data_IF_196735931996
#
_entry.id   IF_196735931996
#
_cell.length_a   1.000
_cell.length_b   1.000
_cell.length_c   1.000
_cell.angle_alpha   90.00
_cell.angle_beta   90.00
_cell.angle_gamma   90.00
#
_symmetry.space_group_name_H-M   'P 1'
#
loop_
_entity.id
_entity.type
_entity.pdbx_description
1 polymer ?
#
# COMPACT_ATOMS: atom_id res chain seq x y z
N UNK A 1 4.19 6.85 33.71
CA UNK A 1 3.03 8.11 33.93
C UNK A 1 1.70 7.72 33.26
N UNK A 2 0.53 8.25 34.15
CA UNK A 2 -0.84 8.06 33.97
C UNK A 2 -1.35 9.09 32.82
N UNK A 3 -1.83 7.82 31.71
CA UNK A 3 -2.07 8.65 30.68
C UNK A 3 -3.97 7.82 30.39
N UNK A 4 -4.55 8.77 29.56
CA UNK A 4 -6.04 7.99 28.82
C UNK A 4 -5.64 6.82 28.39
N UNK A 5 -7.05 6.08 27.85
CA UNK A 5 -6.85 4.82 27.01
C UNK A 5 -6.48 5.18 25.70
N UNK A 6 -6.85 6.03 25.14
CA UNK A 6 -6.42 6.99 23.84
C UNK A 6 -4.85 6.89 23.87
N UNK A 7 -4.23 7.44 24.60
CA UNK A 7 -2.83 8.04 24.84
C UNK A 7 -2.01 6.51 25.17
N UNK A 8 -2.64 4.96 25.83
CA UNK A 8 -2.20 4.30 25.97
C UNK A 8 -2.30 3.58 24.48
N UNK A 9 -2.81 3.44 23.90
CA UNK A 9 -3.05 2.88 22.60
C UNK A 9 -2.07 3.36 22.00
N UNK A 10 -2.24 4.86 21.08
CA UNK A 10 -1.07 5.20 20.62
C UNK A 10 0.20 5.53 20.74
N UNK A 11 0.73 5.25 22.33
CA UNK A 11 2.04 4.86 22.35
C UNK A 11 2.36 3.42 22.87
N UNK A 12 1.63 2.46 22.93
CA UNK A 12 1.96 1.21 22.90
C UNK A 12 3.00 0.32 22.03
N UNK A 13 3.85 -0.61 21.55
CA UNK A 13 3.96 -1.23 20.41
C UNK A 13 3.82 -1.52 19.61
N UNK A 14 3.72 -0.82 18.67
CA UNK A 14 2.80 -1.73 17.36
C UNK A 14 3.75 -1.92 16.35
N UNK A 15 3.29 -2.83 15.59
CA UNK A 15 3.91 -3.16 14.25
C UNK A 15 4.81 -2.01 13.47
N UNK A 16 3.63 -0.91 13.31
CA UNK A 16 3.79 0.47 12.70
C UNK A 16 5.35 1.03 13.58
N UNK A 17 5.11 0.97 14.69
CA UNK A 17 6.16 1.60 15.52
C UNK A 17 7.38 0.98 15.43
N UNK A 18 7.45 -0.21 15.74
CA UNK A 18 8.69 -1.18 15.69
C UNK A 18 9.46 -1.08 14.55
N UNK A 19 8.81 -0.92 13.07
CA UNK A 19 9.28 -0.89 11.82
C UNK A 19 9.84 0.25 11.47
N UNK A 20 9.04 1.73 11.69
CA UNK A 20 9.92 2.83 12.21
C UNK A 20 10.82 3.18 12.51
N UNK A 21 11.47 2.52 13.91
CA UNK A 21 12.16 2.88 14.75
C UNK A 21 13.40 2.18 14.16
N UNK A 22 13.12 0.64 13.77
CA UNK A 22 14.26 -0.35 13.56
C UNK A 22 14.75 0.23 11.58
N UNK A 23 13.73 1.16 11.30
CA UNK A 23 14.42 1.53 10.01
C UNK A 23 14.55 3.05 10.11
N UNK A 24 14.32 3.71 10.90
CA UNK A 24 15.20 5.04 11.49
C UNK A 24 16.74 4.57 11.69
N UNK A 25 16.96 3.91 13.17
CA UNK A 25 17.94 3.21 13.32
C UNK A 25 19.02 2.65 12.51
N UNK A 26 18.43 1.69 11.09
CA UNK A 26 19.42 1.35 10.32
C UNK A 26 19.38 2.69 9.44
N UNK A 27 18.98 3.60 9.37
CA UNK A 27 19.13 4.99 8.19
C UNK A 27 20.83 5.41 8.90
N UNK A 28 20.42 5.26 9.91
CA UNK A 28 21.27 6.13 11.09
C UNK A 28 22.92 5.33 11.57
N UNK A 29 22.63 4.01 11.02
CA UNK A 29 23.74 2.58 11.66
C UNK A 29 25.36 3.03 10.44
N UNK A 30 26.33 3.26 11.24
CA UNK A 30 27.37 3.19 10.32
C UNK A 30 27.82 1.83 10.00
N UNK A 31 26.79 0.33 10.07
CA UNK A 31 27.11 -0.83 9.59
C UNK A 31 26.21 -0.54 8.16
N UNK A 32 26.91 -1.23 6.93
CA UNK A 32 25.70 -1.68 5.60
C UNK A 32 24.65 -2.24 5.80
N UNK A 33 23.48 -2.15 5.82
CA UNK A 33 22.46 -2.71 6.20
C UNK A 33 21.80 -3.05 5.11
N UNK A 34 21.20 -4.37 4.85
CA UNK A 34 20.28 -4.43 3.34
C UNK A 34 18.87 -4.29 3.78
N UNK A 35 18.64 -2.67 3.32
CA UNK A 35 17.08 -2.31 3.76
C UNK A 35 16.22 -2.88 2.70
N UNK A 36 15.56 -3.87 3.24
CA UNK A 36 14.43 -4.67 2.25
C UNK A 36 13.01 -4.71 3.27
N UNK A 37 13.19 -4.25 3.97
CA UNK A 37 11.54 -3.50 5.19
C UNK A 37 11.37 -2.12 4.42
N UNK A 38 12.08 -1.40 3.79
CA UNK A 38 11.83 0.01 3.61
C UNK A 38 10.34 -0.19 3.19
N UNK A 39 9.72 1.16 2.93
CA UNK A 39 8.38 1.56 2.54
C UNK A 39 8.79 3.19 1.22
N UNK A 40 9.66 3.53 1.11
CA UNK A 40 10.33 4.70 0.72
C UNK A 40 10.39 3.97 -0.80
N UNK A 41 10.30 4.47 -1.58
CA UNK A 41 10.06 4.89 -3.53
C UNK A 41 11.40 4.79 -3.73
N UNK A 42 11.95 4.26 -4.73
CA UNK A 42 13.38 4.03 -5.10
C UNK A 42 13.81 5.38 -5.96
N UNK A 43 15.28 5.70 -5.76
CA UNK A 43 15.83 7.05 -6.39
C UNK A 43 15.91 6.61 -7.82
N UNK A 44 14.79 7.59 -8.79
CA UNK A 44 15.48 7.26 -9.64
C UNK A 44 15.64 8.43 -10.59
N UNK A 45 16.93 8.46 -11.32
CA UNK A 45 17.72 9.94 -11.69
C UNK A 45 16.86 11.12 -12.57
N UNK A 46 15.98 9.69 -13.78
CA UNK A 46 15.53 10.83 -14.81
C UNK A 46 14.55 11.70 -14.06
N UNK A 47 13.37 10.70 -12.82
CA UNK A 47 12.41 11.54 -12.07
C UNK A 47 13.01 12.60 -11.43
N UNK A 48 13.74 12.44 -10.40
CA UNK A 48 14.68 13.57 -9.41
C UNK A 48 15.22 14.22 -10.54
N UNK A 49 15.67 14.54 -11.29
CA UNK A 49 15.67 15.93 -12.94
C UNK A 49 14.43 16.55 -12.79
N UNK A 50 13.74 16.37 -13.12
CA UNK A 50 12.20 16.77 -12.68
C UNK A 50 11.70 17.20 -11.90
N UNK A 51 11.83 16.69 -10.75
CA UNK A 51 11.86 17.48 -9.00
C UNK A 51 12.74 18.21 -9.02
N UNK A 52 14.10 18.24 -9.32
CA UNK A 52 15.15 19.23 -8.38
C UNK A 52 15.00 20.56 -9.50
N UNK A 53 14.37 20.25 -10.33
CA UNK A 53 13.96 21.64 -11.33
C UNK A 53 12.43 21.98 -11.06
N UNK A 54 11.67 21.42 -10.83
CA UNK A 54 10.55 22.11 -10.08
C UNK A 54 10.56 22.07 -8.77
N UNK A 55 11.69 21.93 -7.80
CA UNK A 55 11.91 22.56 -6.63
C UNK A 55 12.65 23.89 -6.70
N UNK A 56 13.39 24.44 -8.28
CA UNK A 56 14.34 25.43 -8.56
C UNK A 56 13.26 26.33 -9.11
N UNK A 57 12.35 25.96 -9.74
CA UNK A 57 11.24 26.65 -9.85
C UNK A 57 10.42 27.58 -8.97
N UNK A 58 9.70 26.60 -8.18
CA UNK A 58 9.39 26.96 -6.76
C UNK A 58 9.80 28.10 -6.22
N UNK A 59 11.24 28.58 -5.98
CA UNK A 59 11.75 29.67 -5.24
C UNK A 59 12.08 30.45 -6.38
N UNK A 60 12.01 30.55 -7.44
CA UNK A 60 12.65 31.52 -8.52
C UNK A 60 10.88 32.61 -8.25
N UNK A 61 11.29 33.82 -8.33
CA UNK A 61 10.66 34.71 -8.14
C UNK A 61 10.58 35.78 -6.93
N UNK A 62 10.33 37.35 -7.50
CA UNK A 62 10.88 38.21 -6.33
C UNK A 62 9.65 38.21 -5.38
N UNK A 63 10.07 37.92 -3.97
CA UNK A 63 9.47 38.29 -2.80
C UNK A 63 7.91 37.03 -3.06
N UNK A 64 7.18 37.82 -2.67
CA UNK A 64 5.86 37.69 -3.08
C UNK A 64 5.26 36.66 -3.70
N UNK A 65 5.75 36.34 -5.40
CA UNK A 65 5.36 35.53 -5.97
C UNK A 65 6.18 34.78 -6.00
N UNK A 66 7.23 34.10 -5.10
CA UNK A 66 7.63 32.74 -4.97
C UNK A 66 6.94 32.19 -4.56
N UNK A 67 6.53 30.51 -4.79
CA UNK A 67 5.30 29.52 -5.05
C UNK A 67 5.79 28.79 -3.22
N UNK A 68 7.47 29.14 -2.94
CA UNK A 68 7.92 28.36 -1.69
C UNK A 68 7.26 29.41 -0.55
N UNK A 69 7.68 30.64 -0.65
CA UNK A 69 7.29 31.53 0.26
C UNK A 69 5.72 31.85 0.32
N UNK A 70 5.01 31.59 -0.61
CA UNK A 70 3.71 31.73 -0.45
C UNK A 70 3.46 30.45 0.74
N UNK A 71 3.75 29.21 0.20
CA UNK A 71 3.64 28.10 1.24
C UNK A 71 4.22 28.15 2.32
N UNK A 72 5.37 28.87 2.29
CA UNK A 72 5.50 28.89 3.83
C UNK A 72 4.84 29.48 4.81
N UNK A 73 3.91 30.88 3.82
CA UNK A 73 3.67 31.90 4.91
C UNK A 73 2.39 31.82 5.18
N UNK A 74 1.68 31.33 4.53
CA UNK A 74 0.26 31.19 4.97
C UNK A 74 -0.68 29.88 4.64
N UNK A 75 -1.57 29.88 5.57
CA UNK A 75 -2.32 28.50 6.14
C UNK A 75 -3.36 28.64 4.70
N UNK A 76 -3.43 27.47 3.97
CA UNK A 76 -4.34 26.69 2.72
C UNK A 76 -5.71 26.51 3.68
N UNK A 77 -6.89 26.45 2.94
CA UNK A 77 -8.26 26.41 3.29
C UNK A 77 -8.07 24.96 3.78
N UNK A 78 -9.05 24.06 5.07
CA UNK A 78 -8.67 23.45 5.23
C UNK A 78 -9.13 22.12 4.60
N UNK A 79 -9.68 22.22 3.32
CA UNK A 79 -9.84 20.97 2.33
C UNK A 79 -8.66 21.34 1.19
N UNK A 80 -7.91 22.05 1.56
CA UNK A 80 -6.63 21.98 0.66
C UNK A 80 -6.20 23.06 -0.25
N UNK A 81 -5.09 22.95 -1.06
CA UNK A 81 -4.60 24.08 -1.66
C UNK A 81 -5.85 23.80 -2.81
N UNK A 82 -6.50 25.30 -3.13
CA UNK A 82 -7.41 25.27 -4.13
C UNK A 82 -7.11 25.51 -5.70
N UNK A 83 -5.94 25.89 -5.71
CA UNK A 83 -5.07 25.72 -7.16
C UNK A 83 -4.71 23.74 -7.33
N UNK A 84 -4.14 23.63 -6.69
CA UNK A 84 -4.34 22.13 -6.90
C UNK A 84 -5.31 21.40 -7.31
N UNK A 85 -6.13 21.65 -6.07
CA UNK A 85 -8.05 20.53 -6.14
C UNK A 85 -8.08 21.29 -7.72
N UNK A 86 -8.08 22.24 -7.69
CA UNK A 86 -9.01 22.63 -9.41
C UNK A 86 -7.94 21.78 -10.69
N UNK A 87 -6.76 22.08 -10.45
CA UNK A 87 -5.50 21.12 -11.66
C UNK A 87 -6.06 19.56 -11.35
N UNK A 88 -6.45 18.58 -10.56
CA UNK A 88 -6.72 17.36 -10.18
C UNK A 88 -8.20 17.51 -10.59
N UNK A 89 -9.11 18.53 -10.63
CA UNK A 89 -10.26 18.16 -11.22
C UNK A 89 -10.38 18.46 -12.82
N UNK A 90 -9.82 19.07 -12.98
CA UNK A 90 -9.17 19.33 -14.64
C UNK A 90 -8.52 18.24 -15.00
N UNK A 91 -7.82 17.16 -14.30
CA UNK A 91 -6.78 16.28 -14.96
C UNK A 91 -7.68 15.12 -14.48
N UNK A 92 -8.28 14.99 -13.61
CA UNK A 92 -9.77 14.00 -13.28
C UNK A 92 -10.55 13.39 -14.85
N UNK A 93 -11.32 14.95 -15.22
CA UNK A 93 -12.62 14.82 -15.84
C UNK A 93 -11.91 15.02 -17.38
N UNK A 94 -10.68 15.06 -17.45
CA UNK A 94 -9.81 14.98 -19.02
C UNK A 94 -9.53 13.68 -19.17
N UNK A 95 -9.09 13.22 -18.35
CA UNK A 95 -8.43 11.52 -18.13
C UNK A 95 -9.65 10.43 -18.11
N UNK A 96 -10.69 10.69 -17.08
CA UNK A 96 -11.57 9.43 -16.66
C UNK A 96 -13.33 9.93 -17.02
N UNK A 97 -13.74 11.44 -17.45
CA UNK A 97 -15.22 11.72 -17.57
C UNK A 97 -15.71 11.81 -16.20
N UNK A 98 -15.36 11.94 -15.16
CA UNK A 98 -16.22 11.62 -14.05
C UNK A 98 -17.36 13.11 -13.85
N UNK A 99 -16.63 13.70 -13.97
CA UNK A 99 -17.75 15.19 -14.03
C UNK A 99 -17.74 15.55 -12.34
N UNK A 100 -16.50 15.52 -11.95
CA UNK A 100 -16.11 15.71 -10.45
C UNK A 100 -15.95 17.29 -10.02
N UNK A 101 -16.07 17.97 -9.49
CA UNK A 101 -16.10 19.10 -9.06
C UNK A 101 -15.10 19.35 -7.73
N UNK A 102 -14.38 20.81 -7.51
CA UNK A 102 -13.78 21.02 -6.09
C UNK A 102 -14.45 20.19 -5.36
N UNK A 103 -15.85 20.08 -5.11
CA UNK A 103 -16.46 19.35 -3.42
C UNK A 103 -16.28 18.22 -3.97
N UNK A 104 -15.88 17.14 -4.46
CA UNK A 104 -15.29 15.70 -4.79
C UNK A 104 -14.09 15.55 -4.44
N UNK A 105 -13.11 16.66 -3.74
CA UNK A 105 -11.61 16.75 -3.76
C UNK A 105 -11.31 16.94 -2.48
N UNK A 106 -11.02 16.50 -1.32
CA UNK A 106 -10.20 17.14 -0.35
C UNK A 106 -8.49 16.49 -0.41
N UNK A 107 -7.64 17.77 0.69
CA UNK A 107 -6.18 17.01 0.69
C UNK A 107 -5.75 17.13 2.09
N UNK A 108 -4.98 15.61 2.34
CA UNK A 108 -4.19 15.62 4.09
C UNK A 108 -2.85 15.61 3.76
N UNK A 109 -2.62 15.40 5.28
CA UNK A 109 -1.08 15.21 5.68
C UNK A 109 -0.50 13.65 5.34
N UNK A 110 -0.74 13.19 3.61
CA UNK A 110 -0.25 12.12 3.57
C UNK A 110 -1.36 11.32 3.24
N UNK A 111 -1.36 9.52 2.73
CA UNK A 111 -2.49 8.89 2.65
C UNK A 111 -3.12 8.07 4.12
N UNK A 112 -2.11 8.35 4.69
CA UNK A 112 -2.09 7.56 6.41
C UNK A 112 -3.13 8.86 7.07
N UNK A 113 -2.62 9.77 7.22
CA UNK A 113 -4.33 10.67 7.48
C UNK A 113 -5.15 10.37 7.16
N UNK A 114 -5.75 10.26 5.79
CA UNK A 114 -6.86 10.58 5.29
C UNK A 114 -7.50 8.88 6.19
N UNK A 115 -6.76 7.58 6.25
CA UNK A 115 -6.86 6.52 6.57
C UNK A 115 -7.53 6.61 8.10
N UNK A 116 -7.00 7.82 8.55
CA UNK A 116 -7.03 7.89 10.35
C UNK A 116 -8.58 8.62 10.13
N UNK A 117 -8.73 9.52 9.33
CA UNK A 117 -10.38 10.19 9.18
C UNK A 117 -11.00 9.12 8.87
N UNK A 118 -10.85 8.13 7.67
CA UNK A 118 -12.10 7.76 7.43
C UNK A 118 -12.39 6.46 8.00
N UNK A 119 -11.19 5.96 8.93
CA UNK A 119 -11.37 4.50 9.70
C UNK A 119 -12.23 4.96 10.80
N UNK A 120 -12.08 6.18 12.01
CA UNK A 120 -13.04 6.75 12.39
C UNK A 120 -13.76 7.43 12.14
N UNK A 121 -14.34 7.59 11.12
CA UNK A 121 -15.52 8.08 10.26
C UNK A 121 -16.59 7.00 10.01
N UNK A 122 -16.21 5.67 9.44
CA UNK A 122 -16.79 4.85 9.09
C UNK A 122 -16.87 3.44 9.92
N UNK A 123 -15.81 3.35 10.94
CA UNK A 123 -15.63 2.54 12.35
C UNK A 123 -16.14 3.41 13.46
N UNK A 124 -16.23 2.49 14.75
CA UNK A 124 -16.49 2.72 16.16
C UNK A 124 -18.01 2.93 16.09
N UNK A 125 -18.55 3.67 16.96
CA UNK A 125 -19.80 3.86 17.96
C UNK A 125 -20.69 4.30 17.42
N UNK A 126 -22.01 3.73 16.95
CA UNK A 126 -22.90 4.54 15.84
C UNK A 126 -24.33 4.57 17.11
N UNK A 127 -25.02 5.34 16.41
CA UNK A 127 -26.65 5.55 17.72
C UNK A 127 -27.07 3.97 17.02
N UNK A 128 -27.19 3.07 16.17
CA UNK A 128 -27.24 2.04 15.86
C UNK A 128 -26.67 0.61 16.57
N UNK A 129 -25.36 1.07 16.86
CA UNK A 129 -24.72 -0.10 17.56
C UNK A 129 -23.17 0.10 16.99
N UNK A 130 -22.17 -0.60 17.58
CA UNK A 130 -20.67 -0.63 16.58
C UNK A 130 -20.56 -0.87 14.99
N UNK A 131 -20.02 -0.56 14.48
CA UNK A 131 -19.77 -0.43 13.12
C UNK A 131 -17.84 -0.79 13.07
N UNK A 132 -18.01 -1.84 12.21
CA UNK A 132 -16.35 -2.33 11.68
C UNK A 132 -15.73 -1.43 10.23
N UNK A 133 -14.44 -1.68 9.96
CA UNK A 133 -14.09 -1.70 8.94
C UNK A 133 -13.92 -2.97 7.97
N UNK A 134 -14.80 -3.37 7.24
CA UNK A 134 -14.27 -4.95 6.50
C UNK A 134 -13.23 -4.26 5.24
N UNK A 135 -12.24 -5.67 5.70
CA UNK A 135 -11.12 -5.58 4.82
C UNK A 135 -11.15 -7.25 3.83
N UNK A 136 -12.20 -7.36 3.14
CA UNK A 136 -12.35 -7.88 2.14
C UNK A 136 -11.29 -8.87 1.39
N UNK A 137 -10.16 -8.31 1.22
CA UNK A 137 -8.73 -9.52 1.17
C UNK A 137 -7.56 -8.83 2.27
N UNK A 138 -7.09 -9.90 2.93
CA UNK A 138 -5.99 -9.27 3.77
C UNK A 138 -4.87 -10.53 3.12
N UNK A 139 -3.55 -10.63 3.27
CA UNK A 139 -3.09 -9.35 4.32
C UNK A 139 -3.27 -7.76 3.43
N UNK A 140 -3.08 -6.63 4.45
CA UNK A 140 -3.36 -5.36 4.01
C UNK A 140 -2.65 -4.27 4.60
N UNK A 141 -2.23 -3.40 4.32
CA UNK A 141 -1.45 -2.01 4.86
C UNK A 141 -1.06 -2.56 6.11
N UNK A 142 -0.05 -2.72 6.87
CA UNK A 142 0.05 -2.76 8.43
C UNK A 142 -0.26 -1.29 9.44
N UNK A 143 0.24 -0.51 8.75
CA UNK A 143 -0.47 0.85 9.33
C UNK A 143 -2.30 0.98 9.59
N UNK A 144 -2.86 0.54 8.59
CA UNK A 144 -4.43 0.36 8.82
C UNK A 144 -4.60 -0.01 10.28
N UNK A 145 -3.84 -0.99 10.88
CA UNK A 145 -4.73 -1.63 12.13
C UNK A 145 -4.40 -0.70 13.60
N UNK A 146 -3.73 0.39 13.38
CA UNK A 146 -2.95 1.38 14.38
C UNK A 146 -4.02 2.77 14.14
N UNK A 147 -4.68 2.78 13.05
CA UNK A 147 -5.64 3.98 12.28
C UNK A 147 -6.68 4.24 12.85
N UNK A 148 -7.81 3.18 13.68
CA UNK A 148 -8.49 3.74 13.99
C UNK A 148 -8.33 3.51 16.17
N UNK A 149 -8.86 4.50 16.69
CA UNK A 149 -9.11 5.27 18.02
C UNK A 149 -8.79 4.01 18.82
N UNK A 150 -9.67 2.95 18.83
CA UNK A 150 -9.46 2.25 19.54
C UNK A 150 -8.88 0.74 19.31
N UNK A 151 -8.47 0.69 17.93
CA UNK A 151 -7.97 -0.40 17.62
C UNK A 151 -8.68 -1.91 16.89
N UNK A 152 -10.26 -1.65 17.60
CA UNK A 152 -11.04 -2.93 17.68
C UNK A 152 -12.07 -3.24 16.38
N UNK A 153 -11.97 -2.07 15.40
CA UNK A 153 -13.48 -2.39 14.71
C UNK A 153 -12.40 -2.39 13.13
N UNK A 154 -12.01 -3.47 13.22
CA UNK A 154 -11.47 -4.31 11.84
C UNK A 154 -11.98 -5.95 11.71
N UNK A 155 -12.43 -6.21 10.60
CA UNK A 155 -12.98 -7.34 10.07
C UNK A 155 -11.97 -7.53 9.02
N UNK A 156 -10.92 -8.62 9.09
CA UNK A 156 -10.59 -9.39 8.02
C UNK A 156 -11.58 -10.74 7.46
N UNK A 157 -11.16 -10.82 6.02
CA UNK A 157 -11.29 -11.97 5.29
C UNK A 157 -10.48 -12.48 4.82
N UNK A 158 -9.66 -13.60 4.83
CA UNK A 158 -8.63 -14.86 4.75
C UNK A 158 -9.27 -14.89 3.06
N UNK A 159 -7.32 -15.04 2.49
CA UNK A 159 -7.44 -15.26 1.19
C UNK A 159 -7.93 -16.06 0.94
N UNK A 160 -8.56 -16.67 -0.61
CA UNK A 160 -8.29 -17.83 -1.40
C UNK A 160 -6.78 -17.60 -2.30
N UNK A 161 -6.55 -19.09 -1.52
CA UNK A 161 -4.95 -19.08 -2.37
C UNK A 161 -4.73 -19.70 -3.36
N UNK A 162 -4.62 -19.25 -5.06
CA UNK A 162 -4.47 -20.46 -6.04
C UNK A 162 -3.14 -19.98 -6.51
N UNK A 163 -2.23 -21.47 -6.86
CA UNK A 163 -0.82 -21.50 -7.16
C UNK A 163 -1.32 -21.09 -8.58
N UNK A 164 -0.22 -20.54 -9.22
CA UNK A 164 -0.14 -20.05 -10.63
C UNK A 164 0.95 -20.15 -11.07
N UNK A 165 1.07 -19.67 -12.25
CA UNK A 165 2.18 -19.72 -13.04
C UNK A 165 2.50 -17.93 -13.28
N UNK A 166 3.62 -17.73 -13.28
CA UNK A 166 4.40 -16.01 -13.86
C UNK A 166 4.80 -16.15 -15.06
N UNK A 167 4.81 -15.59 -16.09
CA UNK A 167 5.88 -16.05 -16.95
C UNK A 167 6.45 -16.76 -17.66
N UNK A 168 5.90 -17.80 -17.21
CA UNK A 168 6.10 -19.16 -18.22
C UNK A 168 6.49 -20.21 -16.62
N UNK A 169 6.80 -19.71 -15.21
CA UNK A 169 7.60 -20.50 -14.49
C UNK A 169 6.25 -20.22 -13.18
N UNK A 170 6.84 -21.53 -12.75
CA UNK A 170 5.92 -21.92 -11.62
C UNK A 170 6.57 -21.78 -10.30
N UNK A 171 5.81 -21.92 -9.24
CA UNK A 171 6.70 -21.83 -7.85
C UNK A 171 5.77 -20.09 -7.67
N UNK A 172 4.64 -19.26 -8.38
CA UNK A 172 4.04 -18.41 -7.75
C UNK A 172 2.39 -19.02 -7.19
N UNK A 173 2.12 -17.84 -6.87
CA UNK A 173 0.95 -17.95 -6.04
C UNK A 173 -0.27 -16.35 -6.32
N UNK A 174 -1.59 -16.44 -6.32
CA UNK A 174 -1.82 -15.66 -6.33
C UNK A 174 -3.47 -15.12 -4.96
N UNK A 175 -3.59 -14.43 -3.97
CA UNK A 175 -5.00 -14.38 -3.70
C UNK A 175 -5.87 -13.77 -4.42
N UNK A 176 -6.98 -13.92 -4.14
CA UNK A 176 -8.22 -13.97 -4.82
C UNK A 176 -9.28 -13.95 -3.47
N UNK A 177 -10.06 -12.67 -3.57
CA UNK A 177 -11.29 -12.50 -2.41
C UNK A 177 -12.08 -13.62 -2.56
N UNK A 178 -12.32 -14.22 -0.86
CA UNK A 178 -13.53 -15.05 -0.86
C UNK A 178 -14.69 -14.59 -0.87
N UNK A 179 -15.32 -14.35 -2.11
CA UNK A 179 -16.82 -13.83 -1.85
C UNK A 179 -17.93 -14.80 -1.44
N UNK A 180 -17.21 -16.13 -1.05
CA UNK A 180 -18.18 -17.05 -0.30
C UNK A 180 -18.24 -16.97 1.17
N UNK A 181 -17.06 -16.61 2.11
CA UNK A 181 -16.90 -16.41 3.35
C UNK A 181 -17.54 -14.51 3.19
N UNK A 182 -16.92 -13.61 2.35
CA UNK A 182 -17.13 -11.91 2.61
C UNK A 182 -19.13 -12.00 2.55
N UNK A 183 -19.98 -12.82 1.75
CA UNK A 183 -21.52 -12.55 1.43
C UNK A 183 -22.06 -13.28 2.74
N UNK A 184 -21.82 -14.52 3.02
CA UNK A 184 -22.08 -15.00 4.37
C UNK A 184 -22.02 -14.69 5.61
N UNK A 185 -20.93 -13.39 5.89
CA UNK A 185 -20.29 -12.70 6.95
C UNK A 185 -21.22 -12.18 7.87
N UNK A 186 -21.62 -12.25 8.76
CA UNK A 186 -22.88 -11.99 9.64
C UNK A 186 -22.95 -10.26 10.10
N UNK A 187 -21.70 -10.00 10.22
CA UNK A 187 -21.71 -8.82 10.78
C UNK A 187 -21.85 -8.10 9.50
N UNK A 188 -21.83 -8.28 8.55
CA UNK A 188 -22.32 -7.37 6.71
C UNK A 188 -23.79 -7.66 7.05
N UNK A 189 -24.25 -9.16 7.34
CA UNK A 189 -25.98 -8.93 7.44
C UNK A 189 -26.64 -8.09 8.99
N UNK A 190 -25.87 -7.98 9.60
CA UNK A 190 -26.43 -7.40 10.82
C UNK A 190 -25.90 -5.78 10.86
N UNK A 191 -25.98 -5.23 10.09
CA UNK A 191 -25.18 -3.71 9.77
C UNK A 191 -24.23 -3.37 10.65
N UNK A 192 -23.35 -4.34 10.94
CA UNK A 192 -22.13 -4.15 11.59
C UNK A 192 -20.75 -4.02 11.13
N UNK A 193 -21.06 -3.32 9.56
CA UNK A 193 -20.17 -2.86 9.06
C UNK A 193 -20.40 -1.55 8.53
N UNK A 194 -19.11 0.01 8.62
CA UNK A 194 -19.40 1.11 8.25
C UNK A 194 -18.85 1.54 6.68
N UNK A 195 -17.90 0.49 6.35
CA UNK A 195 -17.12 0.57 4.82
C UNK A 195 -16.31 -0.53 4.78
N UNK A 196 -16.32 -0.98 3.34
CA UNK A 196 -15.67 -1.92 3.05
C UNK A 196 -14.11 -1.20 2.46
N UNK A 197 -12.63 -1.43 3.07
CA UNK A 197 -11.72 -0.85 2.40
C UNK A 197 -10.49 -1.96 1.60
N UNK A 198 -10.10 -1.34 0.45
CA UNK A 198 -9.33 -2.58 -0.10
C UNK A 198 -8.04 -1.73 -0.81
N UNK A 199 -7.19 -1.95 -0.97
CA UNK A 199 -5.79 -1.55 -1.63
C UNK A 199 -5.79 -1.93 -3.05
N UNK A 200 -5.35 -0.97 -4.02
CA UNK A 200 -5.01 -1.96 -5.45
C UNK A 200 -4.31 -1.09 -5.86
N UNK A 201 -2.68 -1.29 -5.99
CA UNK A 201 -2.12 -2.83 -5.51
C UNK A 201 -2.35 -2.46 -4.12
N UNK A 202 -1.97 -4.23 -3.66
CA UNK A 202 -1.87 -3.89 -2.48
C UNK A 202 -0.61 -4.19 -1.73
N UNK A 203 -0.35 -3.60 -0.54
CA UNK A 203 0.54 -3.67 0.22
C UNK A 203 0.24 -4.24 1.04
N UNK A 204 1.14 -5.61 1.59
CA UNK A 204 2.24 -5.88 1.27
C UNK A 204 2.17 -6.68 -0.25
N UNK A 205 1.51 -7.21 -0.95
CA UNK A 205 1.58 -8.70 -1.69
C UNK A 205 2.04 -7.78 -3.20
N UNK A 206 1.39 -6.76 -3.32
CA UNK A 206 1.75 -5.86 -4.65
C UNK A 206 0.19 -7.16 -5.61
N UNK A 207 -0.86 -7.67 -4.90
CA UNK A 207 -1.58 -8.10 -5.43
C UNK A 207 -2.32 -7.19 -5.96
N UNK A 208 -2.96 -7.13 -7.61
CA UNK A 208 -4.48 -6.11 -8.03
C UNK A 208 -5.83 -7.26 -8.23
N UNK A 209 -6.05 -6.86 -7.75
CA UNK A 209 -7.78 -6.93 -7.79
C UNK A 209 -8.09 -6.82 -8.65
N UNK A 210 -8.57 -7.60 -9.62
CA UNK A 210 -9.48 -7.68 -11.29
C UNK A 210 -10.49 -6.65 -11.23
N UNK A 211 -10.64 -6.30 -12.54
CA UNK A 211 -12.17 -5.57 -12.41
C UNK A 211 -13.29 -5.77 -12.49
N UNK A 212 -13.54 -7.25 -12.40
CA UNK A 212 -14.86 -7.93 -11.89
C UNK A 212 -14.93 -8.38 -10.26
N UNK A 213 -13.62 -8.21 -9.32
CA UNK A 213 -13.65 -8.33 -8.34
C UNK A 213 -14.03 -7.26 -7.86
N UNK A 214 -13.65 -5.84 -8.08
CA UNK A 214 -13.90 -4.89 -7.68
C UNK A 214 -15.32 -4.35 -7.97
N UNK A 215 -16.13 -4.50 -9.06
CA UNK A 215 -17.50 -4.78 -9.67
C UNK A 215 -18.17 -5.54 -8.46
N UNK A 216 -18.05 -6.51 -8.34
CA UNK A 216 -18.31 -7.31 -7.04
C UNK A 216 -18.50 -6.63 -5.80
N UNK A 217 -17.16 -5.94 -5.57
CA UNK A 217 -17.10 -5.74 -4.26
C UNK A 217 -17.98 -4.37 -4.05
N UNK A 218 -18.08 -3.13 -5.00
CA UNK A 218 -18.71 -2.22 -5.19
C UNK A 218 -20.32 -2.50 -4.84
N UNK A 219 -20.58 -3.45 -5.69
CA UNK A 219 -22.40 -4.48 -5.62
C UNK A 219 -22.33 -4.76 -4.39
N UNK A 220 -21.69 -5.10 -3.78
CA UNK A 220 -21.69 -5.68 -2.14
C UNK A 220 -21.99 -4.12 -1.20
N UNK A 221 -20.70 -3.24 -1.78
CA UNK A 221 -20.96 -1.57 -0.85
C UNK A 221 -22.17 -1.22 -1.01
N UNK A 222 -22.90 -0.85 -2.22
CA UNK A 222 -24.27 -0.32 -2.54
C UNK A 222 -25.29 -1.30 -1.98
N UNK A 223 -25.30 -2.33 -1.94
CA UNK A 223 -26.55 -3.50 -1.37
C UNK A 223 -26.69 -3.02 -0.25
N UNK A 224 -25.45 -3.06 0.73
CA UNK A 224 -25.39 -2.67 2.44
C UNK A 224 -25.55 -1.05 2.66
N UNK A 225 -25.55 0.02 1.24
CA UNK A 225 -25.49 1.33 1.65
C UNK A 225 -24.21 1.65 2.40
N UNK A 226 -23.20 1.16 2.18
CA UNK A 226 -22.04 1.68 3.00
C UNK A 226 -20.43 2.01 1.92
N UNK A 227 -19.71 2.60 2.06
CA UNK A 227 -18.97 2.90 0.96
C UNK A 227 -17.77 2.10 1.06
N UNK A 228 -17.28 1.91 -0.82
CA UNK A 228 -16.18 1.17 -0.72
C UNK A 228 -14.67 2.79 -0.69
N UNK A 229 -14.36 2.20 0.43
CA UNK A 229 -13.04 3.04 0.11
C UNK A 229 -11.78 1.80 -0.70
N UNK A 230 -11.06 2.72 -1.54
CA UNK A 230 -9.90 2.30 -2.41
C UNK A 230 -8.73 2.92 -2.23
N UNK A 231 -7.66 2.44 -1.11
CA UNK A 231 -6.70 2.99 -1.34
C UNK A 231 -5.76 2.68 -2.41
N UNK A 232 -5.38 3.49 -3.36
CA UNK A 232 -4.81 3.73 -5.08
C UNK A 232 -3.06 4.38 -4.34
N UNK A 233 -2.78 3.92 -3.58
CA UNK A 233 -1.28 4.64 -3.20
C UNK A 233 -0.19 4.10 -4.50
N UNK A 234 -0.44 3.41 -5.47
CA UNK A 234 0.51 2.47 -5.92
C UNK A 234 -0.49 2.45 -7.07
N UNK A 235 -1.44 2.99 -7.37
CA UNK A 235 -2.47 2.77 -8.85
C UNK A 235 -2.28 4.15 -9.64
N UNK A 236 -3.41 3.80 -10.72
CA UNK A 236 -3.53 4.75 -11.30
C UNK A 236 -4.16 6.21 -10.87
N UNK A 237 -3.72 7.12 -12.16
CA UNK A 237 -3.15 7.12 -13.00
C UNK A 237 -1.74 7.64 -12.36
N UNK A 238 -1.20 7.54 -11.45
CA UNK A 238 -0.06 8.24 -10.90
C UNK A 238 0.03 7.61 -9.39
N UNK A 239 1.19 6.52 -8.69
CA UNK A 239 2.16 6.41 -9.72
C UNK A 239 2.53 5.19 -10.85
N UNK A 240 1.01 4.82 -10.79
CA UNK A 240 0.87 3.59 -11.82
C UNK A 240 1.77 2.48 -11.90
N UNK A 241 1.95 1.93 -10.83
CA UNK A 241 2.97 0.74 -10.56
C UNK A 241 1.99 -0.53 -10.58
N UNK A 242 1.18 -0.68 -11.73
CA UNK A 242 0.73 -2.07 -12.14
C UNK A 242 1.30 -2.61 -13.50
N UNK A 243 1.17 -3.27 -13.22
CA UNK A 243 2.06 -4.48 -14.41
C UNK A 243 1.07 -5.54 -14.94
N UNK A 244 -0.78 -5.23 -14.44
CA UNK A 244 -1.44 -6.27 -15.25
C UNK A 244 -2.54 -5.28 -15.53
N UNK A 245 -3.40 -5.89 -16.27
CA UNK A 245 -4.52 -5.29 -16.71
C UNK A 245 -5.84 -4.90 -15.45
N UNK A 246 -5.68 -3.48 -15.47
CA UNK A 246 -6.94 -2.93 -14.39
C UNK A 246 -7.70 -1.48 -14.97
N UNK A 247 -8.37 -1.00 -14.23
CA UNK A 247 -9.36 0.12 -14.72
C UNK A 247 -9.75 0.80 -13.15
N UNK A 248 -9.29 2.35 -13.38
CA UNK A 248 -9.63 2.98 -12.83
C UNK A 248 -11.10 3.72 -12.57
N UNK A 249 -12.02 3.20 -11.49
CA UNK A 249 -13.31 3.85 -11.38
C UNK A 249 -14.24 4.39 -10.81
N UNK A 250 -14.44 5.48 -10.68
CA UNK A 250 -15.08 6.31 -9.66
C UNK A 250 -16.37 6.40 -10.00
N UNK A 251 -17.76 6.82 -8.86
CA UNK A 251 -18.78 7.13 -8.28
C UNK A 251 -19.03 7.39 -6.82
N UNK A 252 -19.91 7.91 -6.45
CA UNK A 252 -20.30 8.77 -5.37
C UNK A 252 -20.45 7.77 -4.52
N UNK A 253 -20.34 6.12 -4.52
CA UNK A 253 -20.41 5.33 -3.51
C UNK A 253 -18.52 4.99 -2.73
N UNK A 254 -17.41 5.48 -4.06
CA UNK A 254 -16.35 4.97 -4.00
C UNK A 254 -15.50 6.38 -3.30
N UNK A 255 -14.80 6.53 -2.26
CA UNK A 255 -13.80 6.74 -1.59
C UNK A 255 -12.24 6.17 -2.19
N UNK A 256 -12.11 7.28 -3.19
CA UNK A 256 -10.80 6.96 -3.57
C UNK A 256 -9.27 7.65 -2.94
N UNK A 257 -8.60 7.05 -2.29
CA UNK A 257 -7.29 7.81 -2.15
C UNK A 257 -6.24 7.63 -2.68
N UNK A 258 -5.20 8.55 -2.50
CA UNK A 258 -3.89 9.11 -3.54
C UNK A 258 -2.74 9.11 -2.52
N UNK A 259 -2.01 9.28 -3.03
CA UNK A 259 -0.83 9.69 -2.30
C UNK A 259 0.69 10.06 -3.39
N UNK A 260 0.77 11.08 -3.22
CA UNK A 260 2.34 11.85 -3.64
C UNK A 260 3.58 11.20 -3.51
N UNK A 261 3.53 10.15 -2.54
CA UNK A 261 4.40 9.92 -1.65
C UNK A 261 5.34 8.67 -2.57
N UNK A 262 4.30 8.03 -3.17
CA UNK A 262 4.84 6.66 -4.21
C UNK A 262 5.51 7.23 -5.34
N UNK A 263 4.84 8.34 -6.05
CA UNK A 263 5.84 9.00 -7.12
C UNK A 263 7.05 9.33 -6.94
N UNK A 264 7.64 9.12 -5.76
CA UNK A 264 9.02 10.00 -5.87
C UNK A 264 9.31 10.83 -4.65
N UNK A 265 7.53 11.42 -4.35
CA UNK A 265 7.86 12.71 -3.01
C UNK A 265 7.04 12.27 -1.78
N UNK A 266 7.53 10.79 -1.18
CA UNK A 266 7.55 10.37 -0.04
C UNK A 266 7.93 11.80 1.09
N UNK A 267 8.08 12.87 1.40
CA UNK A 267 8.69 13.79 2.19
C UNK A 267 7.61 15.14 2.02
N UNK A 268 7.10 15.16 1.00
CA UNK A 268 5.85 16.54 0.90
C UNK A 268 4.57 16.23 1.10
N UNK A 269 4.18 15.01 1.72
CA UNK A 269 3.21 14.48 3.06
C UNK A 269 2.15 15.24 2.18
N UNK A 270 1.51 14.80 0.98
CA UNK A 270 0.52 14.84 0.21
C UNK A 270 -0.57 13.88 -0.17
N UNK A 271 -1.94 13.75 0.42
CA UNK A 271 -2.73 12.61 0.27
C UNK A 271 -3.69 13.37 -0.89
N UNK A 272 -4.52 12.50 -1.42
CA UNK A 272 -5.70 13.05 -1.95
C UNK A 272 -6.42 12.00 -2.04
N UNK A 273 -8.01 12.80 -1.83
CA UNK A 273 -9.62 12.18 -1.19
C UNK A 273 -10.57 12.23 -2.39
N UNK A 274 -10.72 11.53 -2.91
CA UNK A 274 -11.99 11.70 -4.19
C UNK A 274 -12.99 11.23 -3.70
N UNK A 275 -14.00 11.85 -3.69
CA UNK A 275 -15.43 11.35 -2.50
C UNK A 275 -16.76 11.79 -3.19
N UNK A 276 -17.79 11.61 -3.07
CA UNK A 276 -18.94 12.61 -2.97
C UNK A 276 -18.68 13.84 -1.73
N UNK A 277 -19.49 15.13 -2.16
CA UNK A 277 -19.14 15.92 -1.04
C UNK A 277 -19.74 16.34 0.30
N UNK A 278 -20.47 14.90 0.67
CA UNK A 278 -20.59 15.28 1.95
C UNK A 278 -19.17 14.58 3.33
N UNK A 279 -18.71 13.76 2.41
CA UNK A 279 -17.60 13.29 3.02
C UNK A 279 -16.15 13.87 3.08
N UNK A 280 -16.33 14.56 1.75
CA UNK A 280 -15.45 15.90 1.77
C UNK A 280 -15.30 16.94 2.85
N UNK A 281 -16.58 17.27 2.94
CA UNK A 281 -16.64 18.45 3.90
C UNK A 281 -16.55 17.50 5.61
N UNK A 282 -16.63 16.53 5.49
CA UNK A 282 -16.35 15.83 6.70
C UNK A 282 -14.89 15.98 7.00
N UNK A 283 -13.92 15.49 5.60
CA UNK A 283 -12.43 15.25 6.14
C UNK A 283 -11.72 16.58 6.33
N UNK A 284 -12.72 17.90 5.49
CA UNK A 284 -12.26 19.18 5.67
C UNK A 284 -12.50 19.61 7.17
N UNK A 285 -13.50 19.53 7.53
CA UNK A 285 -13.53 19.49 9.07
C UNK A 285 -12.65 18.86 10.17
N UNK A 286 -12.42 17.63 9.43
CA UNK A 286 -11.35 17.05 10.54
C UNK A 286 -10.19 17.49 10.73
N UNK A 287 -9.63 18.30 9.11
CA UNK A 287 -8.11 18.97 8.84
C UNK A 287 -8.37 19.84 9.48
N UNK A 288 -9.41 20.94 9.54
CA UNK A 288 -9.46 22.12 10.60
C UNK A 288 -9.61 21.75 11.97
N UNK A 289 -9.79 20.46 12.52
CA UNK A 289 -9.49 20.31 14.07
C UNK A 289 -7.82 20.00 14.40
N UNK A 290 -7.50 19.10 13.59
CA UNK A 290 -6.47 18.21 13.55
C UNK A 290 -5.13 18.72 13.28
N UNK A 291 -5.23 19.52 12.27
CA UNK A 291 -3.75 19.72 11.28
C UNK A 291 -4.14 21.56 11.27
N UNK A 292 -5.35 22.41 11.42
CA UNK A 292 -6.01 23.42 11.12
C UNK A 292 -6.16 23.62 9.28
N UNK A 293 -5.02 23.07 8.51
CA UNK A 293 -4.99 22.78 7.30
C UNK A 293 -3.77 21.67 7.03
N UNK A 294 -4.06 20.98 5.69
CA UNK A 294 -3.45 20.28 5.44
C UNK A 294 -1.75 21.08 4.56
N UNK A 295 -0.75 20.09 4.55
CA UNK A 295 0.50 21.14 4.11
C UNK A 295 0.36 21.72 2.95
N UNK A 296 0.05 22.52 2.09
CA UNK A 296 0.26 22.88 1.11
C UNK A 296 1.45 22.79 -0.29
N UNK A 297 2.42 22.45 0.95
CA UNK A 297 3.85 23.13 -0.22
C UNK A 297 3.91 21.75 -1.34
N UNK A 298 3.89 20.51 -0.82
CA UNK A 298 3.81 19.55 -2.15
C UNK A 298 2.72 20.14 -2.87
N UNK A 299 1.43 19.69 -2.77
CA UNK A 299 0.64 20.29 -3.49
C UNK A 299 1.16 21.81 -4.81
N UNK A 300 0.83 22.80 -3.93
CA UNK A 300 1.51 23.79 -4.94
C UNK A 300 2.31 23.37 -5.84
N UNK A 301 3.91 22.52 -5.20
CA UNK A 301 4.94 22.73 -6.02
C UNK A 301 4.97 21.81 -6.84
N UNK A 302 3.47 21.03 -7.23
CA UNK A 302 3.08 19.59 -8.04
C UNK A 302 2.28 20.21 -9.19
N UNK A 303 1.42 21.01 -8.28
CA UNK A 303 0.28 21.34 -9.60
C UNK A 303 0.99 21.76 -10.40
N UNK A 304 2.42 22.50 -11.30
CA UNK A 304 2.08 22.37 -12.52
C UNK A 304 2.57 20.59 -13.64
N UNK A 305 3.31 20.36 -13.04
CA UNK A 305 3.00 18.43 -13.46
C UNK A 305 1.76 17.93 -13.81
N UNK A 306 0.89 18.17 -12.83
CA UNK A 306 -0.72 17.71 -12.78
C UNK A 306 -0.88 18.63 -14.60
N UNK A 307 -1.05 19.62 -14.31
CA UNK A 307 -1.56 20.71 -15.62
C UNK A 307 -0.93 20.71 -16.79
N UNK A 308 0.16 20.26 -16.79
CA UNK A 308 0.54 19.76 -18.40
C UNK A 308 1.03 18.01 -18.43
N UNK A 309 0.59 17.42 -17.45
CA UNK A 309 0.41 15.88 -17.52
C UNK A 309 1.59 15.52 -17.80
N UNK A 310 2.67 15.79 -16.86
CA UNK A 310 4.01 15.49 -16.81
C UNK A 310 4.20 14.15 -15.44
N UNK A 311 3.35 14.35 -14.63
CA UNK A 311 3.30 13.33 -13.66
C UNK A 311 2.93 12.18 -14.34
N UNK A 312 1.58 11.90 -15.25
CA UNK A 312 1.35 10.47 -15.57
C UNK A 312 2.40 10.27 -16.57
N UNK A 313 2.72 10.88 -17.22
CA UNK A 313 3.98 10.80 -18.21
C UNK A 313 5.62 10.18 -17.45
N UNK A 314 5.81 10.83 -16.28
CA UNK A 314 6.74 10.32 -15.63
C UNK A 314 6.33 9.16 -15.12
N UNK A 315 5.08 8.67 -14.95
CA UNK A 315 4.35 7.60 -14.13
C UNK A 315 4.91 6.20 -14.82
N UNK A 316 3.80 6.63 -16.73
CA UNK A 316 3.75 5.39 -17.46
C UNK A 316 5.12 5.27 -17.82
N UNK A 317 6.34 6.33 -18.50
CA UNK A 317 7.50 5.95 -19.20
C UNK A 317 8.57 6.08 -17.83
N UNK A 318 8.79 5.93 -16.98
CA UNK A 318 10.03 6.05 -15.81
C UNK A 318 9.65 5.13 -14.54
N UNK A 319 8.74 5.50 -13.99
CA UNK A 319 8.12 4.86 -12.75
C UNK A 319 8.15 3.56 -12.69
N UNK A 320 6.51 3.44 -13.83
CA UNK A 320 5.97 1.71 -13.99
C UNK A 320 7.20 0.77 -14.89
N UNK A 321 8.01 1.09 -15.43
CA UNK A 321 8.97 0.51 -16.23
C UNK A 321 10.27 0.00 -15.09
N UNK A 322 10.28 0.98 -14.80
CA UNK A 322 11.70 0.92 -13.08
C UNK A 322 11.32 -0.12 -12.45
N UNK A 323 9.81 0.18 -11.47
CA UNK A 323 9.52 -1.17 -11.00
C UNK A 323 9.34 -2.74 -11.57
N UNK A 324 8.89 -2.55 -12.96
CA UNK A 324 8.49 -3.84 -13.22
C UNK A 324 10.02 -4.56 -13.60
N UNK A 325 10.80 -3.75 -14.11
CA UNK A 325 12.38 -4.25 -14.07
C UNK A 325 12.57 -4.78 -12.73
N UNK A 326 12.98 -3.59 -11.73
CA UNK A 326 13.39 -4.13 -10.12
C UNK A 326 12.37 -5.87 -9.61
N UNK A 327 11.49 -5.81 -10.48
CA UNK A 327 10.63 -7.21 -9.66
C UNK A 327 10.92 -8.16 -10.73
N UNK A 328 11.46 -8.01 -11.93
CA UNK A 328 12.10 -9.16 -12.81
C UNK A 328 13.34 -9.93 -12.34
N UNK A 329 13.98 -8.25 -12.19
CA UNK A 329 15.62 -8.88 -11.43
C UNK A 329 15.61 -9.76 -9.94
N UNK A 330 14.86 -9.45 -8.90
CA UNK A 330 14.24 -9.66 -7.73
C UNK A 330 14.22 -11.35 -7.78
N UNK A 331 13.06 -11.19 -8.79
CA UNK A 331 12.16 -12.39 -8.82
C UNK A 331 13.37 -13.64 -9.70
N UNK A 332 14.39 -13.46 -10.52
CA UNK A 332 15.19 -13.88 -10.94
C UNK A 332 16.36 -14.12 -10.09
N UNK A 333 16.56 -13.71 -8.78
CA UNK A 333 17.51 -13.80 -7.76
C UNK A 333 16.82 -14.78 -6.80
N UNK A 334 15.71 -14.62 -6.26
CA UNK A 334 14.96 -15.45 -5.57
C UNK A 334 15.09 -17.09 -6.34
N UNK A 335 14.41 -16.86 -7.55
CA UNK A 335 14.51 -18.07 -8.37
C UNK A 335 15.79 -19.01 -8.19
N UNK A 336 17.14 -18.69 -8.32
CA UNK A 336 18.52 -18.55 -8.26
C UNK A 336 18.86 -19.12 -6.79
N UNK A 337 18.20 -18.23 -6.05
CA UNK A 337 18.78 -18.53 -4.75
C UNK A 337 18.00 -19.82 -3.66
N UNK A 338 16.60 -19.90 -3.84
CA UNK A 338 15.80 -21.02 -3.79
C UNK A 338 15.65 -22.42 -4.90
N UNK A 339 16.57 -22.42 -5.80
CA UNK A 339 16.22 -23.12 -7.26
C UNK A 339 15.63 -24.78 -6.38
N UNK A 340 16.27 -25.28 -5.50
CA UNK A 340 16.13 -26.56 -4.93
C UNK A 340 14.94 -26.30 -3.53
N UNK A 341 14.24 -25.52 -3.56
CA UNK A 341 13.26 -25.36 -2.47
C UNK A 341 11.85 -25.07 -3.01
N UNK A 342 11.23 -25.82 -3.46
CA UNK A 342 9.91 -25.93 -4.32
C UNK A 342 8.87 -25.19 -3.26
N UNK A 343 8.81 -25.59 -1.62
CA UNK A 343 8.17 -24.85 -1.17
C UNK A 343 8.23 -23.50 -1.01
N UNK A 344 9.17 -22.28 -1.52
CA UNK A 344 9.34 -21.46 -2.05
C UNK A 344 8.43 -20.44 -2.72
N UNK A 345 7.62 -20.21 -2.11
CA UNK A 345 6.81 -19.50 -3.53
C UNK A 345 6.49 -17.87 -3.46
N UNK A 346 6.55 -17.34 -4.67
CA UNK A 346 6.42 -15.94 -4.84
C UNK A 346 4.90 -15.50 -5.20
N UNK A 347 4.64 -14.22 -4.01
CA UNK A 347 3.33 -13.71 -4.70
C UNK A 347 3.16 -13.17 -6.30
N UNK A 348 2.54 -13.38 -7.41
CA UNK A 348 2.25 -12.95 -8.11
C UNK A 348 2.63 -11.55 -8.47
N UNK A 349 3.60 -10.95 -9.48
CA UNK A 349 3.94 -9.78 -8.81
C UNK A 349 3.18 -8.65 -9.83
N UNK A 350 1.75 -8.01 -9.66
CA UNK A 350 1.05 -7.26 -10.30
C UNK A 350 1.10 -6.05 -10.11
N UNK A 351 1.86 -5.50 -9.00
CA UNK A 351 1.80 -4.00 -8.70
C UNK A 351 2.70 -3.41 -7.79
N UNK A 352 3.19 -2.63 -7.38
CA UNK A 352 3.25 -2.09 -5.95
C UNK A 352 5.07 -2.03 -6.00
N UNK A 353 5.86 -1.55 -4.62
CA UNK A 353 7.25 -1.90 -4.58
C UNK A 353 7.30 -3.00 -3.69
N UNK A 354 6.99 -4.19 -3.94
CA UNK A 354 7.16 -4.99 -3.15
C UNK A 354 7.10 -6.75 -3.24
N UNK A 355 7.53 -7.71 -2.92
CA UNK A 355 7.83 -8.75 -3.06
C UNK A 355 7.28 -9.55 -1.84
N UNK A 356 5.85 -10.50 -1.95
CA UNK A 356 5.48 -11.43 -1.08
C UNK A 356 6.23 -12.78 -1.07
N UNK A 357 6.64 -13.37 -0.10
CA UNK A 357 7.38 -14.53 -0.22
C UNK A 357 6.64 -15.29 0.40
N UNK A 358 6.54 -16.19 0.07
CA UNK A 358 5.92 -17.84 1.20
C UNK A 358 6.71 -18.59 1.25
N UNK A 359 7.09 -19.12 2.57
CA UNK A 359 8.00 -20.16 2.89
C UNK A 359 6.92 -21.30 3.81
N UNK A 360 6.74 -21.56 2.77
CA UNK A 360 5.42 -22.73 3.15
C UNK A 360 6.29 -24.38 4.09
N UNK A 361 5.20 -24.42 5.31
CA UNK A 361 5.81 -25.00 6.23
C UNK A 361 7.22 -24.68 6.93
N UNK A 362 7.02 -23.15 6.98
CA UNK A 362 8.41 -22.81 7.68
C UNK A 362 8.29 -23.22 9.60
N UNK A 363 9.29 -24.07 10.24
CA UNK A 363 9.11 -23.78 11.10
C UNK A 363 9.72 -22.87 12.33
N UNK A 364 9.81 -22.00 11.77
CA UNK A 364 9.50 -20.82 12.87
C UNK A 364 9.43 -19.75 12.20
N UNK A 365 8.38 -18.81 13.25
CA UNK A 365 7.71 -17.08 12.37
C UNK A 365 8.46 -16.56 11.92
N UNK A 366 7.72 -15.76 11.23
CA UNK A 366 8.76 -14.93 10.24
C UNK A 366 9.27 -13.70 10.96
N UNK A 367 8.53 -13.77 11.89
CA UNK A 367 8.65 -12.48 13.26
C UNK A 367 10.40 -12.78 13.45
N UNK A 368 10.48 -14.51 14.05
CA UNK A 368 11.82 -15.41 14.70
C UNK A 368 12.53 -14.76 13.64
N UNK A 369 12.27 -15.33 12.03
CA UNK A 369 13.22 -15.37 10.84
C UNK A 369 13.90 -13.47 10.92
N UNK A 370 12.78 -12.47 11.25
CA UNK A 370 13.14 -11.16 10.92
C UNK A 370 14.54 -10.81 11.97
N UNK A 371 14.19 -11.37 13.33
CA UNK A 371 15.69 -11.24 14.46
C UNK A 371 16.29 -11.73 14.10
N UNK A 372 16.47 -12.92 13.18
CA UNK A 372 17.65 -13.30 13.23
C UNK A 372 18.28 -12.65 11.84
N UNK A 373 17.72 -12.32 11.01
CA UNK A 373 18.02 -11.77 9.58
C UNK A 373 18.60 -9.88 10.06
N UNK A 374 17.71 -9.42 11.07
CA UNK A 374 18.42 -8.31 11.76
C UNK A 374 19.64 -8.05 12.22
N UNK A 375 19.65 -9.06 13.07
CA UNK A 375 21.27 -9.58 13.84
C UNK A 375 22.48 -9.37 12.53
N UNK A 376 21.94 -9.79 11.66
CA UNK A 376 22.84 -10.15 10.22
C UNK A 376 23.13 -8.74 9.61
N UNK A 377 22.21 -7.69 9.90
CA UNK A 377 22.16 -6.45 9.20
C UNK A 377 21.29 -6.54 7.94
N UNK A 378 20.24 -7.43 7.69
CA UNK A 378 19.38 -7.65 6.91
C UNK A 378 17.69 -7.04 7.32
N UNK A 379 17.24 -6.40 6.59
CA UNK A 379 15.75 -6.19 7.37
C UNK A 379 14.52 -6.33 5.99
N UNK A 380 13.41 -6.99 6.73
CA UNK A 380 12.92 -7.76 6.17
C UNK A 380 10.75 -6.97 6.71
N UNK A 381 10.08 -7.42 6.11
CA UNK A 381 8.90 -7.12 7.63
C UNK A 381 8.05 -8.62 7.55
N UNK A 382 7.89 -8.98 8.68
CA UNK A 382 7.36 -10.29 8.76
C UNK A 382 5.67 -10.29 8.34
N UNK A 383 5.05 -11.32 8.03
CA UNK A 383 3.61 -11.42 8.05
C UNK A 383 2.89 -10.84 8.78
N UNK A 384 3.06 -11.58 10.08
CA UNK A 384 2.07 -11.19 10.67
C UNK A 384 1.33 -9.99 11.12
N UNK A 385 2.17 -8.63 10.68
CA UNK A 385 1.29 -7.43 11.23
C UNK A 385 0.89 -6.80 10.26
N UNK A 386 0.09 -7.99 8.73
CA UNK A 386 -0.49 -7.00 7.88
C UNK A 386 -1.73 -8.36 7.52
N UNK A 387 -2.07 -9.08 8.60
CA UNK A 387 -3.46 -9.75 8.76
C UNK A 387 -4.30 -9.19 9.50
N UNK A 388 -4.79 -7.93 9.27
CA UNK A 388 -5.68 -6.68 9.99
C UNK A 388 -7.27 -7.27 10.10
N UNK A 389 -7.74 -7.35 11.82
CA UNK A 389 -9.01 -7.78 11.60
C UNK A 389 -9.04 -9.69 11.67
N UNK A 390 -8.45 -9.96 11.79
CA UNK A 390 -7.85 -11.92 11.70
C UNK A 390 -7.21 -12.32 12.63
N UNK A 391 -8.01 -13.34 13.08
CA UNK A 391 -7.51 -14.16 14.38
C UNK A 391 -6.54 -14.96 13.66
N UNK A 392 -5.20 -14.35 13.48
CA UNK A 392 -3.99 -15.41 13.02
C UNK A 392 -3.39 -16.68 13.87
N UNK A 393 -3.90 -17.16 15.29
CA UNK A 393 -3.14 -18.16 16.49
C UNK A 393 -3.65 -19.49 15.46
N UNK A 394 -4.19 -20.31 14.79
CA UNK A 394 -4.36 -21.17 13.96
C UNK A 394 -4.63 -20.88 12.18
N UNK A 395 -4.01 -19.41 11.92
CA UNK A 395 -3.89 -19.42 10.70
C UNK A 395 -2.43 -19.72 10.17
N UNK A 396 -1.87 -20.36 9.90
CA UNK A 396 -0.43 -20.52 9.40
C UNK A 396 0.56 -20.08 8.69
N UNK A 397 -0.13 -19.68 7.75
CA UNK A 397 0.08 -19.17 6.48
C UNK A 397 0.35 -17.66 7.02
N UNK A 398 -0.09 -17.17 7.90
CA UNK A 398 0.22 -15.71 8.16
C UNK A 398 1.47 -15.47 9.49
N UNK A 399 1.91 -16.72 9.39
CA UNK A 399 3.45 -16.61 9.80
C UNK A 399 4.73 -17.45 9.10
N UNK A 400 3.68 -17.10 7.55
CA UNK A 400 5.56 -18.11 6.76
C UNK A 400 5.71 -17.33 6.14
N UNK A 401 4.80 -16.06 5.72
CA UNK A 401 5.09 -15.09 4.67
C UNK A 401 6.25 -13.77 4.89
N UNK A 402 6.93 -13.18 4.09
CA UNK A 402 7.18 -11.93 4.13
C UNK A 402 7.60 -10.74 3.12
N UNK A 403 7.31 -9.34 3.67
CA UNK A 403 7.41 -8.57 2.58
C UNK A 403 8.76 -8.41 2.12
N UNK A 404 9.20 -8.12 0.89
CA UNK A 404 10.76 -7.54 0.43
C UNK A 404 10.46 -6.00 -0.13
N UNK A 405 11.02 -5.22 0.25
CA UNK A 405 11.12 -4.16 -1.27
C UNK A 405 12.26 -4.32 -2.30
N UNK A 406 11.25 -4.17 -3.08
CA UNK A 406 12.35 -3.92 -4.53
C UNK A 406 12.75 -2.79 -5.16
N UNK A 407 12.36 -1.51 -4.06
CA UNK A 407 13.31 0.32 -3.66
C UNK A 407 14.34 0.28 -3.66
N UNK A 408 15.17 -0.86 -3.91
CA UNK A 408 16.66 -0.77 -3.93
C UNK A 408 17.42 -0.91 -4.88
N UNK A 409 18.87 -0.69 -4.99
CA UNK A 409 19.71 -1.28 -5.88
C UNK A 409 19.98 -2.84 -6.19
N UNK A 410 20.60 -2.70 -7.05
CA UNK A 410 21.01 -4.21 -7.79
C UNK A 410 21.09 -5.43 -6.49
N UNK A 411 22.52 -4.39 -6.34
CA UNK A 411 23.39 -5.37 -5.45
C UNK A 411 23.00 -5.21 -3.80
N UNK A 412 22.01 -4.35 -3.50
CA UNK A 412 21.37 -4.54 -2.33
C UNK A 412 20.28 -5.74 -1.83
N UNK A 413 19.91 -5.78 -3.21
CA UNK A 413 18.70 -6.77 -3.96
C UNK A 413 19.81 -8.79 -3.52
N UNK A 414 20.57 -8.52 -4.15
CA UNK A 414 21.78 -9.71 -4.30
C UNK A 414 22.08 -10.22 -3.16
N UNK A 415 22.42 -9.08 -2.22
CA UNK A 415 23.19 -9.47 -0.95
C UNK A 415 22.05 -9.73 -0.09
N UNK A 416 20.84 -9.01 0.04
CA UNK A 416 19.93 -9.25 0.98
C UNK A 416 19.10 -10.57 0.86
N UNK A 417 18.73 -11.08 -0.62
CA UNK A 417 18.10 -12.63 -1.38
C UNK A 417 19.35 -13.52 -0.92
N UNK A 418 20.51 -13.29 -0.73
CA UNK A 418 21.60 -14.30 -0.16
C UNK A 418 21.87 -14.39 0.99
N UNK A 419 21.21 -13.36 2.09
CA UNK A 419 21.42 -13.33 3.37
C UNK A 419 20.12 -14.11 3.71
N UNK A 420 19.04 -14.02 3.04
CA UNK A 420 17.77 -14.19 3.78
C UNK A 420 17.77 -16.36 3.73
N UNK A 421 18.39 -16.25 2.04
CA UNK A 421 18.43 -18.34 1.96
C UNK A 421 19.36 -18.73 2.54
N UNK A 422 20.60 -17.98 3.03
CA UNK A 422 21.59 -18.57 3.93
C UNK A 422 20.46 -19.23 5.27
N UNK A 423 19.99 -17.84 6.00
CA UNK A 423 19.14 -18.65 7.15
C UNK A 423 17.76 -19.25 6.70
N UNK A 424 17.57 -19.39 6.01
CA UNK A 424 16.45 -20.15 5.26
C UNK A 424 16.68 -21.71 5.21
N UNK A 425 17.89 -21.55 4.57
CA UNK A 425 18.71 -23.03 4.59
C UNK A 425 19.18 -23.55 6.19
N UNK A 426 19.20 -23.15 7.05
CA UNK A 426 19.43 -23.19 8.39
C UNK A 426 17.85 -23.92 8.65
N UNK A 427 16.44 -23.81 8.50
CA UNK A 427 15.76 -23.87 8.90
C UNK A 427 14.61 -25.17 8.00
N UNK A 428 14.89 -25.05 6.87
CA UNK A 428 14.25 -25.96 5.66
C UNK A 428 14.97 -26.60 4.70
N UNK A 429 14.91 -27.86 4.86
CA UNK A 429 15.73 -28.81 4.17
C UNK A 429 15.05 -28.68 2.02
N UNK A 430 16.27 -29.01 1.29
CA UNK A 430 16.08 -28.79 -0.03
C UNK A 430 15.21 -30.10 0.11
N UNK A 431 13.76 -30.41 -0.93
CA UNK A 431 12.85 -31.36 -1.09
C UNK A 431 13.64 -31.62 -2.95
N UNK A 432 14.01 -32.83 -2.52
CA UNK A 432 14.49 -33.69 -3.49
C UNK A 432 13.24 -33.61 -5.34
N UNK A 433 13.87 -32.74 -5.95
CA UNK A 433 13.51 -32.98 -7.61
C UNK A 433 13.37 -34.12 -7.80
N UNK A 434 12.30 -34.96 -7.44
CA UNK A 434 11.95 -36.12 -8.62
C UNK A 434 12.06 -35.93 -9.90
N UNK A 435 12.99 -36.22 -10.55
CA UNK A 435 12.63 -36.58 -12.05
C UNK A 435 11.48 -36.95 -12.50
N UNK A 436 10.48 -35.84 -13.00
CA UNK A 436 9.45 -36.07 -13.57
C UNK A 436 9.58 -37.23 -14.72
N UNK A 437 9.27 -38.41 -14.47
CA UNK A 437 9.44 -39.65 -15.32
C UNK A 437 7.85 -39.46 -16.26
N UNK A 438 8.56 -38.72 -17.53
CA UNK A 438 6.90 -38.34 -18.67
C UNK A 438 6.77 -39.69 -18.89
N UNK A 439 5.70 -40.45 -18.15
CA UNK A 439 4.92 -41.58 -18.61
C UNK A 439 3.92 -41.23 -19.99
N UNK A 440 4.37 -41.80 -20.62
CA UNK A 440 4.14 -41.41 -22.26
C UNK A 440 2.69 -42.32 -22.37
N UNK A 441 1.73 -41.83 -21.96
CA UNK A 441 0.76 -42.69 -22.50
C UNK A 441 0.24 -42.56 -23.78
N UNK A 442 0.75 -44.02 -24.50
CA UNK A 442 0.47 -44.65 -25.76
C UNK A 442 -1.30 -45.27 -24.93
N UNK A 443 -2.13 -45.05 -25.80
CA UNK A 443 -3.23 -45.83 -26.23
C UNK A 443 -4.38 -45.18 -26.24
N UNK A 444 -5.06 -45.12 -27.57
CA UNK A 444 -6.16 -45.07 -28.35
C UNK A 444 -7.29 -44.06 -27.94
#
# INVERSE_FOLDING_TARGET
>A
MNISKFGKKFTQNSGILQLMDDLGNALNSDKPVNMLGGGNPANIASVNEVYLQMFKDSIQGDGADSVALECASNYSNPQGDGKFITALVDFFNRHYDWGITKDNIALTNGSQNAFFYLFNLFGGAFDDGDKSILLPLTPEYIGYADAHIDGKHFIGIKPKIELCDYDNQDGFFKYKVDFDALENLDALKNNQIGAICCSRPTNPTGNVLTDDEMARLDNIAQKYNIPLIIDNAYGMPFPNIIHTKANLVWHDNIILCFSLSKVGLAGVRTGIVIAKPEIIKAISSLNAIVNLAPCRFGASIVTPLINNDKINELSLQEIRPFYLKQAHTAIDLLKQEFKDFPQVKIHKPEGAIFLWIWFENLPISTQKLYEVLKEQGTLIIPSEHFFVGIDTSDYRHAHECIRMSIAQPDDVLEKGIKAIGEVIRGFIKPIPTHKSTHFLSNQC
#
